data_IF_403008686280
#
_entry.id   IF_403008686280
#
_cell.length_a   1.000
_cell.length_b   1.000
_cell.length_c   1.000
_cell.angle_alpha   90.00
_cell.angle_beta   90.00
_cell.angle_gamma   90.00
#
_symmetry.space_group_name_H-M   'P 1'
#
loop_
_entity.id
_entity.type
_entity.pdbx_description
1 polymer ?
#
# COMPACT_ATOMS: atom_id res chain seq x y z
N UNK A 1 24.87 -30.17 -61.00
CA UNK A 1 24.56 -31.66 -60.01
C UNK A 1 23.68 -30.08 -58.98
N UNK A 2 22.18 -30.18 -58.75
CA UNK A 2 22.06 -29.31 -57.36
C UNK A 2 21.82 -30.15 -56.42
N UNK A 3 22.31 -30.21 -55.40
CA UNK A 3 22.42 -30.75 -53.75
C UNK A 3 22.29 -30.09 -53.04
N UNK A 4 21.31 -29.03 -52.48
CA UNK A 4 20.91 -29.15 -50.86
C UNK A 4 21.35 -28.30 -50.02
N UNK A 5 20.57 -27.19 -49.66
CA UNK A 5 20.67 -26.56 -48.63
C UNK A 5 20.14 -27.46 -47.47
N UNK A 6 20.40 -27.28 -46.16
CA UNK A 6 19.78 -27.23 -44.90
C UNK A 6 19.89 -26.12 -44.28
N UNK A 7 19.40 -25.47 -43.53
CA UNK A 7 19.17 -24.45 -42.82
C UNK A 7 19.42 -25.10 -41.59
N UNK A 8 19.63 -24.81 -40.33
CA UNK A 8 19.14 -25.52 -38.92
C UNK A 8 19.35 -24.33 -38.10
N UNK A 9 18.88 -22.78 -38.13
CA UNK A 9 18.04 -22.24 -37.44
C UNK A 9 17.65 -22.43 -36.02
N UNK A 10 18.62 -22.78 -34.71
CA UNK A 10 18.37 -23.23 -33.41
C UNK A 10 18.58 -22.21 -32.81
N UNK A 11 17.32 -21.42 -32.80
CA UNK A 11 16.66 -19.88 -32.08
C UNK A 11 15.60 -20.34 -31.39
N UNK A 12 15.84 -21.43 -29.99
CA UNK A 12 14.84 -21.41 -29.09
C UNK A 12 15.05 -21.29 -28.31
N UNK A 13 14.31 -19.70 -28.29
CA UNK A 13 13.74 -19.33 -26.40
C UNK A 13 14.25 -19.56 -25.38
N UNK A 14 15.31 -18.82 -24.98
CA UNK A 14 15.26 -18.65 -23.67
C UNK A 14 15.69 -17.33 -23.21
N UNK A 15 13.92 -16.69 -22.80
CA UNK A 15 13.72 -15.26 -22.48
C UNK A 15 12.24 -15.20 -22.58
N UNK A 16 11.54 -15.20 -20.89
CA UNK A 16 10.93 -14.95 -20.92
C UNK A 16 10.22 -14.90 -19.13
N UNK A 17 11.02 -15.68 -18.38
CA UNK A 17 10.63 -15.99 -16.95
C UNK A 17 10.95 -14.59 -16.13
N UNK A 18 11.89 -13.41 -16.40
CA UNK A 18 12.25 -12.14 -15.65
C UNK A 18 10.65 -10.86 -15.58
N UNK A 19 10.18 -11.55 -16.12
CA UNK A 19 9.01 -10.23 -16.44
C UNK A 19 7.78 -10.79 -15.33
N UNK A 20 7.85 -12.54 -15.07
CA UNK A 20 6.76 -13.26 -13.91
C UNK A 20 7.22 -12.72 -12.57
N UNK A 21 8.17 -12.53 -12.23
CA UNK A 21 9.13 -12.52 -11.12
C UNK A 21 8.71 -10.77 -10.10
N UNK A 22 8.32 -10.30 -11.27
CA UNK A 22 8.37 -8.71 -10.55
C UNK A 22 6.90 -8.36 -9.90
N UNK A 23 6.29 -8.76 -10.37
CA UNK A 23 4.46 -8.67 -9.86
C UNK A 23 4.63 -9.78 -8.94
N UNK A 24 5.32 -10.22 -8.24
CA UNK A 24 5.00 -11.05 -7.17
C UNK A 24 5.91 -10.51 -5.70
N UNK A 25 6.40 -9.39 -6.17
CA UNK A 25 7.26 -8.76 -5.50
C UNK A 25 5.86 -7.45 -4.59
N UNK A 26 6.57 -7.31 -3.11
CA UNK A 26 5.30 -6.10 -2.52
C UNK A 26 5.79 -5.12 -2.90
N UNK A 27 7.19 -4.42 -3.58
CA UNK A 27 7.12 -2.81 -4.16
C UNK A 27 5.77 -2.85 -5.13
N UNK A 28 5.55 -1.30 -4.74
CA UNK A 28 4.46 -0.48 -5.63
C UNK A 28 3.45 -0.39 -4.63
N UNK A 29 2.24 0.42 -5.70
CA UNK A 29 0.95 0.71 -4.76
C UNK A 29 -0.28 0.04 -4.70
N UNK A 30 -0.56 0.14 -3.89
CA UNK A 30 -1.62 -1.05 -3.45
C UNK A 30 -2.87 -0.25 -2.65
N UNK A 31 -4.16 -0.58 -2.73
CA UNK A 31 -5.64 0.35 -2.58
C UNK A 31 -5.78 -0.75 -1.37
N UNK A 32 -6.09 0.21 -0.10
CA UNK A 32 -6.60 -0.42 1.08
C UNK A 32 -7.85 0.13 1.00
N UNK A 33 -8.81 -1.15 1.11
CA UNK A 33 -10.25 -0.77 1.67
C UNK A 33 -10.91 -1.49 3.13
N UNK A 34 -11.55 -0.84 3.79
CA UNK A 34 -12.34 -1.53 4.66
C UNK A 34 -12.93 -2.33 4.47
N UNK A 35 -12.72 -3.46 5.41
CA UNK A 35 -13.35 -4.74 4.99
C UNK A 35 -14.81 -5.33 5.09
N UNK A 36 -15.21 -4.62 5.99
CA UNK A 36 -16.87 -4.33 6.05
C UNK A 36 -17.61 -3.40 5.68
N UNK A 37 -17.18 -2.50 5.34
CA UNK A 37 -17.83 -1.40 4.29
C UNK A 37 -17.69 -1.33 2.75
N UNK A 38 -16.49 -2.02 2.25
CA UNK A 38 -15.45 -2.16 1.23
C UNK A 38 -15.34 -0.67 0.71
N UNK A 39 -15.21 0.32 1.74
CA UNK A 39 -14.81 1.80 1.52
C UNK A 39 -13.13 1.82 1.03
N UNK A 40 -12.56 2.76 0.41
CA UNK A 40 -11.20 3.10 0.14
C UNK A 40 -10.95 3.60 1.35
N UNK A 41 -10.00 2.94 2.33
CA UNK A 41 -8.95 3.85 3.06
C UNK A 41 -8.56 4.70 2.90
N UNK A 42 -7.23 4.26 1.96
CA UNK A 42 -6.19 4.66 1.68
C UNK A 42 -5.54 3.93 -0.09
N UNK A 43 -4.17 4.20 -0.53
CA UNK A 43 -3.81 4.48 -1.32
C UNK A 43 -1.97 4.33 -0.77
N UNK A 44 -1.67 2.83 -0.82
CA UNK A 44 -0.27 2.58 0.61
C UNK A 44 0.91 2.14 -0.77
N UNK A 45 1.60 3.00 -0.12
CA UNK A 45 3.41 2.70 -1.26
C UNK A 45 3.89 2.34 -0.56
N UNK A 46 4.49 0.81 -0.98
CA UNK A 46 5.14 0.00 -0.68
C UNK A 46 6.84 0.14 -1.73
N UNK A 47 7.75 -0.01 -0.78
CA UNK A 47 9.15 0.09 -1.13
C UNK A 47 10.43 0.08 -0.38
N UNK A 48 11.29 -0.64 -1.17
CA UNK A 48 13.08 -1.04 -0.37
C UNK A 48 13.32 0.05 -0.12
N UNK A 49 13.93 -0.36 1.08
CA UNK A 49 14.77 1.08 1.53
C UNK A 49 16.12 0.64 1.31
N UNK A 50 17.09 1.76 1.70
CA UNK A 50 18.65 1.19 1.51
C UNK A 50 19.12 -0.05 1.91
N UNK A 51 18.32 -0.61 3.17
CA UNK A 51 18.82 -1.91 3.11
C UNK A 51 18.20 -3.21 2.85
N UNK A 52 17.41 -2.97 1.96
CA UNK A 52 16.52 -3.83 0.91
C UNK A 52 15.71 -4.78 1.80
N UNK A 53 15.33 -3.50 3.09
CA UNK A 53 13.74 -4.40 3.36
C UNK A 53 12.87 -3.64 2.95
N UNK A 54 11.90 -3.68 3.28
CA UNK A 54 10.54 -3.60 2.74
C UNK A 54 9.97 -2.33 3.75
N UNK A 55 9.65 -1.05 3.21
CA UNK A 55 8.82 -0.01 4.36
C UNK A 55 7.32 0.15 3.38
N UNK A 56 6.38 0.95 4.19
CA UNK A 56 4.98 1.72 3.53
C UNK A 56 4.84 3.04 4.11
N UNK A 57 4.20 3.59 3.23
CA UNK A 57 4.01 5.23 3.39
C UNK A 57 2.78 4.97 3.10
N UNK A 58 1.43 6.30 3.93
CA UNK A 58 0.35 6.77 3.43
C UNK A 58 0.27 7.49 1.78
N UNK A 59 0.19 7.10 1.07
CA UNK A 59 0.63 7.82 -0.46
C UNK A 59 -0.56 8.70 -0.70
N UNK A 60 -2.01 7.92 -0.38
CA UNK A 60 -3.08 9.03 -0.35
C UNK A 60 -4.31 8.46 0.33
N UNK A 61 -4.27 9.36 1.78
CA UNK A 61 -5.65 9.47 2.63
C UNK A 61 -7.30 9.21 1.87
N UNK A 62 -7.76 8.10 1.71
CA UNK A 62 -9.28 8.14 0.76
C UNK A 62 -10.32 8.56 1.80
N UNK A 63 -10.63 7.87 2.91
CA UNK A 63 -11.41 8.30 4.03
C UNK A 63 -11.18 7.31 5.51
N UNK A 64 -11.85 7.99 6.69
CA UNK A 64 -11.78 6.78 7.76
C UNK A 64 -13.12 6.13 7.54
N UNK A 65 -13.07 4.72 8.05
CA UNK A 65 -14.39 4.33 8.61
C UNK A 65 -14.39 4.01 10.36
N UNK A 66 -15.27 4.51 11.20
CA UNK A 66 -15.39 4.64 12.10
C UNK A 66 -16.70 3.71 12.22
N UNK A 67 -16.88 2.88 13.34
CA UNK A 67 -18.34 2.13 13.81
C UNK A 67 -18.97 1.64 12.53
N UNK A 68 -18.53 1.64 10.91
CA UNK A 68 -19.37 1.60 9.66
C UNK A 68 -19.72 2.90 9.41
N UNK A 69 -19.49 4.11 9.88
CA UNK A 69 -19.75 5.58 9.22
C UNK A 69 -17.95 5.81 8.30
N UNK A 70 -18.64 6.33 7.28
CA UNK A 70 -17.47 7.12 6.68
C UNK A 70 -17.18 8.23 6.86
N UNK A 71 -15.47 8.62 7.13
CA UNK A 71 -15.55 10.10 7.12
C UNK A 71 -14.48 10.92 6.55
N UNK A 72 -14.42 11.85 6.07
CA UNK A 72 -13.00 12.47 5.72
C UNK A 72 -11.99 11.78 6.26
N UNK A 73 -10.36 11.79 6.30
CA UNK A 73 -9.50 11.23 6.86
C UNK A 73 -9.29 12.49 7.30
N UNK A 74 -7.91 11.98 8.61
CA UNK A 74 -7.64 12.80 9.15
C UNK A 74 -6.18 13.45 8.63
N UNK A 75 -6.22 14.85 8.53
CA UNK A 75 -4.59 15.06 8.15
C UNK A 75 -3.59 15.26 8.85
N UNK A 76 -3.43 14.92 10.53
CA UNK A 76 -2.05 14.67 11.35
C UNK A 76 -2.26 13.58 11.97
N UNK A 77 -1.52 12.89 12.02
CA UNK A 77 -1.16 11.98 13.37
C UNK A 77 -1.33 12.67 14.33
N UNK A 78 -2.51 13.07 15.40
CA UNK A 78 -2.26 13.90 16.35
C UNK A 78 -1.94 12.75 17.60
N UNK A 79 -2.04 11.15 17.50
CA UNK A 79 -2.01 10.65 18.58
C UNK A 79 -0.74 9.92 18.39
N UNK A 80 -0.13 10.22 17.29
CA UNK A 80 1.37 9.74 17.42
C UNK A 80 2.24 9.95 18.22
N UNK A 81 3.27 9.42 18.59
CA UNK A 81 4.27 9.82 19.74
C UNK A 81 5.60 9.73 19.20
N UNK A 82 6.65 9.59 19.57
CA UNK A 82 8.10 9.02 19.53
C UNK A 82 8.25 7.39 20.12
N UNK A 83 9.20 6.49 19.71
CA UNK A 83 9.76 5.54 20.65
C UNK A 83 10.21 4.66 19.77
N UNK A 84 10.47 3.29 19.85
CA UNK A 84 11.52 2.48 19.24
C UNK A 84 10.00 1.14 18.67
N UNK A 85 9.81 1.35 17.72
CA UNK A 85 9.26 -0.08 17.25
C UNK A 85 9.89 -0.95 16.61
N UNK A 86 10.24 -2.32 17.70
CA UNK A 86 10.89 -3.10 17.63
C UNK A 86 12.34 -3.21 17.12
N UNK A 87 13.09 -1.76 17.23
CA UNK A 87 14.34 -1.52 16.58
C UNK A 87 14.33 -0.33 15.37
N UNK A 88 12.75 -0.17 14.89
CA UNK A 88 12.58 1.22 14.62
C UNK A 88 12.48 2.21 15.00
N UNK A 89 13.40 3.33 15.27
CA UNK A 89 13.07 4.99 16.32
C UNK A 89 12.11 5.84 15.36
N UNK A 90 11.60 6.03 15.97
CA UNK A 90 10.63 7.43 15.15
C UNK A 90 10.11 8.08 15.83
N UNK A 91 9.86 9.37 15.74
CA UNK A 91 9.26 10.82 16.60
C UNK A 91 8.13 11.51 15.68
N UNK A 92 7.11 11.14 16.37
CA UNK A 92 6.25 12.10 15.66
C UNK A 92 5.03 12.54 16.32
N UNK A 93 5.92 12.71 17.26
CA UNK A 93 5.23 13.41 18.68
C UNK A 93 5.21 15.30 18.99
N UNK A 94 5.14 15.42 17.58
CA UNK A 94 4.32 16.85 17.04
C UNK A 94 3.27 16.88 16.98
N UNK A 95 2.39 16.01 16.98
CA UNK A 95 1.12 15.57 16.41
C UNK A 95 0.84 16.53 15.04
N UNK A 96 2.00 17.20 14.18
CA UNK A 96 1.85 17.82 12.82
C UNK A 96 2.24 17.25 11.78
N UNK A 97 2.74 15.91 11.99
CA UNK A 97 2.98 14.91 10.74
C UNK A 97 1.93 14.76 10.04
N UNK A 98 2.10 15.02 8.73
CA UNK A 98 0.57 14.84 8.14
C UNK A 98 0.76 12.98 7.68
N UNK A 99 -0.77 12.59 8.01
CA UNK A 99 -1.17 11.55 7.48
C UNK A 99 -0.93 11.26 5.95
N UNK A 100 -0.47 12.07 5.12
CA UNK A 100 -0.39 11.99 3.46
C UNK A 100 0.93 11.72 3.76
N UNK A 101 1.94 10.64 3.15
CA UNK A 101 3.46 10.74 3.47
C UNK A 101 3.98 10.44 4.73
N UNK A 102 3.07 9.70 5.99
CA UNK A 102 3.52 9.41 6.59
C UNK A 102 3.91 7.42 6.65
N UNK A 103 5.23 7.65 7.05
CA UNK A 103 5.97 6.35 6.82
C UNK A 103 5.67 5.75 8.14
N UNK A 104 4.48 4.36 7.98
CA UNK A 104 3.99 3.64 8.70
C UNK A 104 4.66 2.20 9.24
N UNK A 105 5.04 1.78 8.02
CA UNK A 105 5.24 0.28 8.22
C UNK A 105 7.05 0.12 7.95
N UNK A 106 7.67 -0.08 9.01
CA UNK A 106 9.43 -0.24 8.74
C UNK A 106 9.76 -1.43 8.93
N UNK A 107 11.05 -1.82 7.82
CA UNK A 107 11.68 -2.69 7.77
C UNK A 107 11.17 -4.13 7.90
N UNK A 108 9.96 -5.10 7.09
CA UNK A 108 9.71 -5.68 6.89
C UNK A 108 10.92 -6.83 6.36
N UNK A 109 11.59 -7.97 6.32
CA UNK A 109 12.66 -8.37 5.77
C UNK A 109 12.02 -9.55 4.83
N UNK A 110 12.54 -9.60 3.73
CA UNK A 110 12.23 -10.69 2.48
C UNK A 110 12.83 -12.03 3.28
N UNK A 111 11.58 -13.16 2.92
CA UNK A 111 12.26 -14.24 2.77
C UNK A 111 11.03 -14.63 1.63
N UNK A 112 12.37 -15.30 0.79
CA UNK A 112 12.11 -16.09 -0.37
C UNK A 112 11.75 -17.37 -0.34
N UNK A 113 12.11 -18.51 1.26
CA UNK A 113 11.63 -19.69 1.52
C UNK A 113 10.42 -20.20 1.04
N UNK A 114 9.54 -18.88 1.62
CA UNK A 114 7.93 -19.08 1.07
C UNK A 114 6.97 -18.80 -0.17
N UNK A 115 7.92 -18.58 -1.35
CA UNK A 115 7.48 -17.89 -2.60
C UNK A 115 7.16 -19.64 -3.37
N UNK A 116 5.98 -19.23 -3.79
CA UNK A 116 5.63 -19.95 -5.59
C UNK A 116 5.05 -19.22 -6.43
N UNK A 117 4.38 -20.22 -7.41
CA UNK A 117 4.20 -19.66 -8.62
C UNK A 117 2.82 -18.57 -8.43
N UNK A 118 2.10 -18.75 -7.44
CA UNK A 118 0.83 -17.45 -7.39
C UNK A 118 1.37 -16.97 -6.17
N UNK A 119 2.09 -17.32 -5.26
CA UNK A 119 2.95 -16.01 -3.71
C UNK A 119 3.99 -15.42 -3.73
N UNK A 120 4.07 -14.10 -3.45
CA UNK A 120 5.67 -13.77 -3.77
C UNK A 120 6.44 -14.00 -2.30
N UNK A 121 7.35 -13.74 -2.30
CA UNK A 121 8.31 -14.23 -0.60
C UNK A 121 7.02 -13.32 0.69
N UNK A 122 7.45 -14.10 1.68
CA UNK A 122 7.46 -13.87 3.00
C UNK A 122 8.05 -12.27 3.23
N UNK A 123 7.12 -11.35 3.74
CA UNK A 123 7.89 -10.26 4.47
C UNK A 123 7.67 -10.33 5.96
N UNK A 124 8.57 -10.27 6.94
CA UNK A 124 8.42 -10.50 8.36
C UNK A 124 8.99 -9.94 8.93
N UNK A 125 9.09 -9.78 10.66
CA UNK A 125 10.05 -8.89 11.15
C UNK A 125 10.22 -7.78 10.96
N UNK A 126 9.21 -6.58 11.16
CA UNK A 126 8.82 -5.44 10.88
C UNK A 126 8.38 -5.33 11.66
N UNK A 127 8.01 -3.52 11.80
CA UNK A 127 7.04 -2.85 12.94
C UNK A 127 6.00 -2.20 11.80
N UNK A 128 4.81 -1.80 12.39
CA UNK A 128 3.71 -1.36 12.12
C UNK A 128 3.12 -0.10 12.79
N UNK A 129 2.89 1.37 12.83
CA UNK A 129 2.18 2.41 13.59
C UNK A 129 0.83 2.15 12.94
N UNK A 130 0.06 2.28 13.86
CA UNK A 130 -1.49 2.86 13.82
C UNK A 130 -1.40 4.14 14.09
N UNK A 131 -2.22 5.17 12.90
CA UNK A 131 -1.72 6.44 13.18
C UNK A 131 -2.97 7.31 13.52
N UNK A 132 -4.17 5.98 14.23
CA UNK A 132 -5.35 6.50 14.97
C UNK A 132 -5.63 6.27 16.53
N UNK A 133 -4.29 5.48 16.75
CA UNK A 133 -4.11 5.75 18.23
C UNK A 133 -2.61 5.72 18.84
N UNK A 134 -1.50 5.88 17.47
CA UNK A 134 -0.16 5.79 17.81
C UNK A 134 0.53 4.58 18.40
N UNK A 135 -0.38 3.65 18.71
CA UNK A 135 0.31 2.20 19.06
C UNK A 135 0.89 1.71 17.62
N UNK A 136 2.13 0.80 18.16
CA UNK A 136 2.88 -0.12 17.01
C UNK A 136 2.69 -1.61 17.24
N UNK A 137 2.76 -2.60 16.39
CA UNK A 137 2.46 -3.68 16.11
C UNK A 137 4.07 -4.40 15.45
N UNK A 138 4.02 -5.58 15.32
CA UNK A 138 4.47 -6.33 14.09
C UNK A 138 4.19 -6.83 13.35
N UNK A 139 4.47 -6.48 11.75
CA UNK A 139 4.18 -6.89 10.97
C UNK A 139 4.42 -8.46 9.80
N UNK A 140 3.80 -8.45 9.18
CA UNK A 140 4.57 -9.23 8.43
C UNK A 140 3.07 -8.96 7.14
N UNK A 141 3.96 -9.60 5.59
CA UNK A 141 3.26 -9.43 4.57
C UNK A 141 3.41 -10.25 3.35
N UNK A 142 2.66 -10.27 2.90
CA UNK A 142 2.91 -11.81 1.36
C UNK A 142 2.14 -11.29 0.18
N UNK A 143 2.25 -10.80 -1.06
CA UNK A 143 1.63 -11.27 -2.24
C UNK A 143 0.76 -12.28 -2.26
N UNK A 144 -0.25 -12.07 -2.82
CA UNK A 144 -0.79 -13.56 -3.11
C UNK A 144 -1.74 -12.84 -4.62
N UNK A 145 -2.49 -14.36 -4.90
CA UNK A 145 -3.63 -14.19 -6.22
C UNK A 145 -2.54 -13.51 -7.68
N UNK A 146 -1.08 -14.30 -8.04
CA UNK A 146 0.00 -13.58 -8.78
C UNK A 146 0.14 -12.11 -8.75
N UNK A 147 -0.05 -11.71 -7.35
CA UNK A 147 0.61 -10.42 -6.84
C UNK A 147 -0.68 -9.74 -7.42
N UNK A 148 -1.65 -9.67 -7.55
CA UNK A 148 -3.22 -8.99 -7.59
C UNK A 148 -3.21 -8.33 -6.36
N UNK A 149 -3.04 -9.05 -5.01
CA UNK A 149 -3.59 -8.46 -3.83
C UNK A 149 -2.28 -8.99 -2.96
N UNK A 150 -2.34 -8.00 -2.04
CA UNK A 150 -0.89 -8.11 -0.58
C UNK A 150 -2.20 -8.42 0.53
N UNK A 151 -1.77 -9.65 1.16
CA UNK A 151 -2.49 -10.22 2.44
C UNK A 151 -1.00 -9.49 3.60
N UNK A 152 -1.68 -8.53 4.56
CA UNK A 152 -1.41 -7.80 5.53
C UNK A 152 -1.46 -8.69 6.83
N UNK A 153 -0.92 -8.49 7.91
CA UNK A 153 -1.30 -8.97 9.29
C UNK A 153 -0.04 -8.02 10.29
N UNK A 154 -1.26 -7.03 10.98
CA UNK A 154 -0.82 -6.15 12.18
C UNK A 154 -0.53 -7.43 13.63
N UNK A 155 0.11 -7.54 14.47
CA UNK A 155 -0.20 -8.34 15.53
C UNK A 155 0.73 -7.88 16.33
N UNK A 156 0.15 -8.03 17.37
CA UNK A 156 0.88 -8.39 19.34
C UNK A 156 0.93 -9.76 19.88
N UNK A 157 1.43 -10.47 19.38
CA UNK A 157 1.54 -12.13 20.05
C UNK A 157 0.46 -13.03 19.52
N UNK A 158 -0.16 -13.62 19.80
CA UNK A 158 -1.70 -14.29 19.10
C UNK A 158 -2.53 -13.57 18.34
N UNK A 159 -2.78 -12.47 18.87
CA UNK A 159 -4.02 -11.29 18.46
C UNK A 159 -3.44 -10.49 17.45
N UNK A 160 -4.61 -10.38 16.45
CA UNK A 160 -4.06 -9.29 15.56
C UNK A 160 -4.95 -9.33 14.20
N UNK A 161 -4.49 -8.20 13.43
CA UNK A 161 -5.83 -7.80 12.27
C UNK A 161 -4.91 -8.66 10.95
N UNK A 162 -5.91 -9.16 10.10
CA UNK A 162 -5.75 -9.25 9.18
C UNK A 162 -6.23 -8.24 8.15
N UNK A 163 -5.46 -7.82 6.73
CA UNK A 163 -5.78 -7.07 6.20
C UNK A 163 -5.73 -7.63 4.20
N UNK A 164 -6.63 -7.23 3.64
CA UNK A 164 -5.69 -7.62 1.67
C UNK A 164 -5.76 -6.15 1.16
N UNK A 165 -4.89 -5.79 0.45
CA UNK A 165 -4.70 -4.77 -0.14
C UNK A 165 -4.76 -5.09 -2.09
N UNK A 166 -5.40 -4.32 -2.66
CA UNK A 166 -5.73 -4.44 -4.23
C UNK A 166 -4.19 -3.65 -5.17
N UNK A 167 -3.53 -4.57 -5.48
CA UNK A 167 -2.71 -4.02 -6.62
C UNK A 167 -3.37 -2.34 -7.60
N UNK A 168 -2.84 -1.14 -7.61
CA UNK A 168 -2.81 -0.41 -8.47
C UNK A 168 -1.66 0.10 -9.28
N UNK A 169 -1.75 0.48 -10.40
CA UNK A 169 -0.56 1.07 -11.00
C UNK A 169 -0.03 2.07 -10.66
N UNK A 170 1.18 2.72 -10.67
CA UNK A 170 1.87 3.82 -10.18
C UNK A 170 1.03 4.71 -11.26
N UNK A 171 0.95 5.00 -11.82
CA UNK A 171 0.13 6.07 -12.99
C UNK A 171 -1.24 6.16 -12.09
N UNK A 172 -1.63 5.44 -12.20
CA UNK A 172 -3.60 5.41 -11.21
C UNK A 172 -3.19 5.66 -9.95
N UNK A 173 -2.56 5.29 -8.94
CA UNK A 173 -1.76 5.79 -7.58
C UNK A 173 -1.79 7.39 -7.86
N UNK A 174 -0.83 8.15 -8.48
CA UNK A 174 -0.82 9.66 -9.28
C UNK A 174 -2.09 9.98 -9.52
N UNK A 175 -2.56 9.49 -10.44
CA UNK A 175 -4.10 10.26 -10.62
C UNK A 175 -5.22 10.47 -9.25
N UNK A 176 -4.92 9.63 -8.75
CA UNK A 176 -5.77 9.27 -7.02
C UNK A 176 -5.41 10.58 -6.26
N UNK A 177 -4.23 10.63 -6.05
CA UNK A 177 -3.25 11.77 -5.34
C UNK A 177 -3.70 13.14 -5.96
N UNK A 178 -3.86 13.30 -7.05
CA UNK A 178 -4.09 14.34 -7.79
C UNK A 178 -5.52 14.97 -7.67
N UNK A 179 -6.58 14.02 -8.04
CA UNK A 179 -8.41 13.73 -7.45
C UNK A 179 -8.36 14.05 -6.04
N UNK A 180 -7.99 13.32 -5.25
CA UNK A 180 -8.46 12.77 -3.69
C UNK A 180 -7.37 13.27 -2.86
N UNK A 181 -6.11 13.42 -2.84
CA UNK A 181 -4.96 13.74 -2.09
C UNK A 181 -5.31 15.32 -1.39
N UNK A 182 -4.64 15.36 -0.27
CA UNK A 182 -4.13 16.58 0.29
C UNK A 182 -3.68 17.27 -0.60
N UNK A 183 -4.46 18.74 -0.22
CA UNK A 183 -3.43 19.56 -0.70
C UNK A 183 -2.82 20.54 -0.55
N UNK A 184 -1.73 21.42 -1.00
CA UNK A 184 -0.65 21.88 -0.28
C UNK A 184 -0.94 23.15 1.10
N UNK A 185 -2.42 23.44 1.05
CA UNK A 185 -3.18 24.50 1.73
C UNK A 185 -3.81 23.35 3.07
N UNK A 186 -3.14 22.27 2.82
CA UNK A 186 -3.97 21.13 4.12
C UNK A 186 -5.09 21.23 3.98
N UNK A 187 -5.67 20.76 2.60
CA UNK A 187 -7.12 20.77 3.07
C UNK A 187 -7.91 19.55 2.05
N UNK A 188 -8.53 18.86 1.89
CA UNK A 188 -9.00 17.65 1.18
C UNK A 188 -9.59 18.36 0.01
N UNK A 189 -9.68 17.98 -1.33
CA UNK A 189 -9.96 18.76 -2.59
C UNK A 189 -11.74 19.11 -2.77
N UNK A 190 -12.22 18.35 -1.60
CA UNK A 190 -13.77 17.72 -1.06
C UNK A 190 -13.90 18.78 -0.47
N UNK A 191 -13.16 19.40 0.78
CA UNK A 191 -13.71 19.82 1.81
C UNK A 191 -13.46 21.60 1.66
N UNK A 192 -13.99 22.29 2.26
CA UNK A 192 -13.70 23.64 2.69
C UNK A 192 -12.72 24.21 3.56
N UNK A 193 -12.39 24.96 4.38
CA UNK A 193 -11.25 25.23 5.05
C UNK A 193 -11.17 25.00 6.30
N UNK A 194 -12.16 24.96 6.71
CA UNK A 194 -12.58 24.34 8.15
C UNK A 194 -12.90 22.79 8.45
N UNK A 195 -12.42 22.03 7.36
CA UNK A 195 -12.45 20.38 7.16
C UNK A 195 -13.83 19.57 6.87
N UNK A 196 -14.85 20.67 6.53
CA UNK A 196 -16.15 20.24 5.82
C UNK A 196 -16.47 20.03 5.18
N UNK A 197 -16.96 18.63 4.40
CA UNK A 197 -17.07 17.98 3.17
C UNK A 197 -18.49 18.95 2.87
N UNK A 198 -17.99 19.59 1.51
CA UNK A 198 -18.88 20.58 0.62
C UNK A 198 -19.31 20.38 -0.97
N UNK A 199 -18.26 19.26 -0.93
CA UNK A 199 -18.50 18.55 -2.29
C UNK A 199 -18.30 16.75 -1.96
N UNK A 200 -19.72 16.39 -2.06
CA UNK A 200 -20.07 14.65 -1.62
C UNK A 200 -20.05 13.62 -2.68
N UNK A 201 -20.47 14.86 -3.87
CA UNK A 201 -20.10 13.96 -4.65
C UNK A 201 -18.54 13.21 -5.15
N UNK A 202 -17.78 14.23 -5.42
CA UNK A 202 -15.94 14.14 -4.97
C UNK A 202 -15.70 13.08 -3.74
N UNK A 203 -16.47 13.17 -2.27
CA UNK A 203 -16.27 12.46 -1.49
C UNK A 203 -16.40 11.03 -1.73
N UNK A 204 -17.79 10.84 -2.01
CA UNK A 204 -18.39 9.30 -2.50
C UNK A 204 -17.33 9.11 -3.48
N UNK A 205 -16.99 9.89 -4.59
CA UNK A 205 -16.11 8.90 -5.65
C UNK A 205 -14.64 8.81 -5.30
N UNK A 206 -14.17 9.22 -4.16
CA UNK A 206 -12.69 8.63 -4.15
C UNK A 206 -13.17 7.69 -2.29
N UNK A 207 -14.11 7.90 -1.69
CA UNK A 207 -14.26 6.33 -0.69
C UNK A 207 -14.88 5.77 -1.30
N UNK A 208 -15.16 5.76 -2.37
CA UNK A 208 -15.93 3.84 -3.34
C UNK A 208 -15.86 3.70 -4.29
N UNK A 209 -14.97 4.39 -5.76
CA UNK A 209 -15.01 4.08 -6.69
C UNK A 209 -13.72 2.98 -6.68
N UNK A 210 -14.16 2.03 -7.68
CA UNK A 210 -13.50 0.62 -7.63
C UNK A 210 -11.90 1.14 -8.70
N UNK A 211 -11.25 1.60 -7.89
CA UNK A 211 -10.38 2.38 -8.75
C UNK A 211 -9.12 1.27 -9.55
N UNK A 212 -9.51 -0.10 -9.28
CA UNK A 212 -9.01 -1.61 -9.59
C UNK A 212 -9.32 -1.95 -10.84
N UNK A 213 -11.24 -1.79 -11.02
CA UNK A 213 -11.60 -2.07 -11.85
C UNK A 213 -12.24 -1.42 -13.02
N UNK A 214 -12.38 0.09 -12.64
CA UNK A 214 -12.53 1.34 -13.22
C UNK A 214 -11.40 2.29 -12.48
N UNK A 215 -10.33 2.78 -12.92
CA UNK A 215 -9.15 3.44 -12.85
C UNK A 215 -9.46 4.94 -13.57
N UNK A 216 -8.82 5.95 -13.73
CA UNK A 216 -8.88 7.08 -13.63
C UNK A 216 -8.40 7.38 -15.22
#
# INVERSE_FOLDING_TARGET
MLKKIILLFLLFCFVNSYASGKKLLADGYWLQKDTSTSTNVSVIHAYNNSQGNLNAEIYVPLSNVDYGKVHAPIIYCKECGKGNAYGNKYDYSSGKDKYQGLEFVWNMKKNVSNQNNNKGPLYKDGAVLNPHDGKYYHVKAQTIEDGKKIYVRAFWGPLGKNEYWERISKLEAKKIKKLCGLTKNNVYPYENKDGKVVNQKLFKECSTRDFVKDPI
#
